data_IF_416239490868
#
_entry.id   IF_416239490868
#
_cell.length_a   1.000
_cell.length_b   1.000
_cell.length_c   1.000
_cell.angle_alpha   90.00
_cell.angle_beta   90.00
_cell.angle_gamma   90.00
#
_symmetry.space_group_name_H-M   'P 1'
#
loop_
_entity.id
_entity.type
_entity.pdbx_description
1 polymer ?
#
# COMPACT_ATOMS: atom_id res chain seq x y z
N UNK A 1 -47.00 2.93 5.56
CA UNK A 1 -46.05 2.70 6.04
C UNK A 1 -45.27 3.60 6.97
N UNK A 2 -45.08 3.69 8.28
CA UNK A 2 -44.30 4.96 8.70
C UNK A 2 -42.80 4.71 8.95
N UNK A 3 -42.10 5.67 8.12
CA UNK A 3 -40.92 6.19 7.92
C UNK A 3 -40.20 5.95 9.17
N UNK A 4 -39.47 4.48 9.47
CA UNK A 4 -38.96 4.35 10.47
C UNK A 4 -38.13 5.54 11.00
N UNK A 5 -38.70 6.34 12.12
CA UNK A 5 -38.25 7.49 13.10
C UNK A 5 -36.89 7.67 13.07
N UNK A 6 -35.81 6.86 13.20
CA UNK A 6 -34.51 6.28 12.98
C UNK A 6 -33.51 5.75 11.80
N UNK A 7 -33.77 6.03 10.76
CA UNK A 7 -33.26 5.56 9.48
C UNK A 7 -32.04 6.84 8.73
N UNK A 8 -30.75 6.15 9.16
CA UNK A 8 -29.59 6.62 8.20
C UNK A 8 -30.38 7.23 6.55
N UNK A 9 -29.72 7.97 6.30
CA UNK A 9 -30.07 9.15 4.86
C UNK A 9 -28.90 8.35 4.16
N UNK A 10 -28.98 6.85 3.69
CA UNK A 10 -28.00 5.84 3.10
C UNK A 10 -27.44 6.79 1.59
N UNK A 11 -28.22 7.60 1.23
CA UNK A 11 -28.44 8.56 -0.33
C UNK A 11 -27.57 9.26 -0.34
N UNK A 12 -27.08 10.16 0.80
CA UNK A 12 -25.91 10.89 0.87
C UNK A 12 -24.93 10.26 1.72
N UNK A 13 -25.03 9.15 2.15
CA UNK A 13 -23.78 8.44 2.26
C UNK A 13 -22.49 8.33 1.42
N UNK A 14 -21.43 8.32 1.30
CA UNK A 14 -20.70 8.12 0.53
C UNK A 14 -20.20 6.53 0.43
N UNK A 15 -19.79 5.97 -0.59
CA UNK A 15 -19.98 4.78 -0.65
C UNK A 15 -19.16 3.61 -0.34
N UNK A 16 -17.90 4.26 -0.04
CA UNK A 16 -17.07 3.70 1.12
C UNK A 16 -17.53 3.09 2.66
N UNK A 17 -18.14 4.52 2.88
CA UNK A 17 -19.35 4.33 3.99
C UNK A 17 -20.54 3.38 4.38
N UNK A 18 -20.94 3.00 3.37
CA UNK A 18 -21.53 2.10 2.90
C UNK A 18 -21.56 0.90 2.49
N UNK A 19 -21.30 -0.56 3.43
CA UNK A 19 -21.28 -1.50 3.20
C UNK A 19 -22.11 -2.29 1.72
N UNK A 20 -23.43 -2.22 2.05
CA UNK A 20 -24.21 -2.23 1.45
C UNK A 20 -24.00 -2.08 -0.29
N UNK A 21 -23.36 -1.31 -0.79
CA UNK A 21 -23.03 -0.79 -1.49
C UNK A 21 -21.94 -1.38 -2.37
N UNK A 22 -20.92 -2.10 -1.14
CA UNK A 22 -19.91 -3.03 -2.37
C UNK A 22 -20.07 -4.54 -2.01
N UNK A 23 -21.42 -4.77 -1.69
CA UNK A 23 -21.49 -6.39 -1.29
C UNK A 23 -20.88 -7.23 -2.67
N UNK A 24 -20.53 -6.87 -3.78
CA UNK A 24 -20.00 -8.07 -4.61
C UNK A 24 -18.92 -7.92 -4.49
N UNK A 25 -18.15 -7.01 -4.03
CA UNK A 25 -16.56 -7.24 -3.21
C UNK A 25 -16.40 -7.99 -2.28
N UNK A 26 -17.31 -7.61 -1.36
CA UNK A 26 -17.55 -8.37 -0.50
C UNK A 26 -17.48 -10.62 -0.80
N UNK A 27 -18.70 -10.20 -1.51
CA UNK A 27 -18.17 -12.09 -2.04
C UNK A 27 -17.27 -12.36 -2.28
N UNK A 28 -16.58 -11.60 -3.68
CA UNK A 28 -14.88 -11.97 -4.03
C UNK A 28 -13.99 -11.61 -3.38
N UNK A 29 -13.90 -10.89 -2.03
CA UNK A 29 -13.05 -11.10 -0.58
C UNK A 29 -13.58 -12.72 -0.34
N UNK A 30 -14.67 -12.56 0.24
CA UNK A 30 -14.61 -13.99 1.28
C UNK A 30 -14.58 -15.38 0.31
N UNK A 31 -15.38 -15.20 -1.22
CA UNK A 31 -14.31 -16.43 -1.99
C UNK A 31 -12.93 -16.85 -2.16
N UNK A 32 -12.20 -15.37 -1.58
CA UNK A 32 -10.65 -15.68 -2.24
C UNK A 32 -10.09 -16.03 -0.85
N UNK A 33 -10.68 -15.06 0.35
CA UNK A 33 -10.23 -15.91 1.70
C UNK A 33 -10.69 -17.20 1.62
N UNK A 34 -11.29 -18.33 0.89
CA UNK A 34 -11.41 -19.47 1.15
C UNK A 34 -13.05 -19.87 1.44
N UNK A 35 -13.75 -19.03 1.64
CA UNK A 35 -15.26 -19.58 2.50
C UNK A 35 -16.26 -20.34 1.64
N UNK A 36 -17.01 -21.18 2.16
CA UNK A 36 -17.61 -21.66 1.52
C UNK A 36 -19.09 -20.89 1.21
N UNK A 37 -18.83 -19.79 0.06
CA UNK A 37 -20.27 -18.93 0.27
C UNK A 37 -20.43 -18.32 -1.49
N UNK A 38 -20.20 -19.54 -2.42
CA UNK A 38 -20.58 -19.16 -3.79
C UNK A 38 -22.12 -19.72 -4.15
N UNK A 39 -22.67 -20.09 -3.29
CA UNK A 39 -24.17 -20.80 -3.70
C UNK A 39 -24.94 -19.50 -2.94
N UNK A 40 -24.81 -18.40 -2.63
CA UNK A 40 -25.09 -17.20 -2.02
C UNK A 40 -24.71 -15.72 -3.36
N UNK A 41 -23.91 -16.03 -4.49
CA UNK A 41 -23.87 -15.28 -5.30
C UNK A 41 -25.13 -14.74 -6.01
N UNK A 42 -26.00 -15.65 -6.66
CA UNK A 42 -27.42 -14.55 -7.19
C UNK A 42 -28.27 -14.15 -6.18
N UNK A 43 -27.78 -14.42 -4.87
CA UNK A 43 -28.37 -13.52 -3.94
C UNK A 43 -27.61 -11.95 -3.69
N UNK A 44 -26.48 -11.98 -3.97
CA UNK A 44 -25.90 -10.51 -3.76
C UNK A 44 -25.98 -10.33 -5.11
N UNK A 45 -26.19 -10.26 -6.23
CA UNK A 45 -26.33 -9.99 -7.24
C UNK A 45 -27.42 -9.49 -7.60
N UNK A 46 -28.50 -9.81 -6.69
CA UNK A 46 -30.48 -9.53 -6.71
C UNK A 46 -30.01 -8.06 -5.38
N UNK A 47 -28.96 -8.20 -4.73
CA UNK A 47 -29.16 -7.02 -3.19
C UNK A 47 -28.29 -5.92 -4.05
N UNK A 48 -27.30 -6.16 -4.83
CA UNK A 48 -26.64 -5.40 -5.42
C UNK A 48 -27.07 -4.22 -6.23
N UNK A 49 -28.19 -4.61 -6.94
CA UNK A 49 -28.88 -3.53 -7.68
C UNK A 49 -30.23 -2.88 -7.21
N UNK A 50 -30.42 -3.58 -6.07
CA UNK A 50 -31.54 -2.65 -5.12
C UNK A 50 -31.40 -1.75 -4.93
N UNK A 51 -31.73 0.08 -4.97
CA UNK A 51 -31.75 1.08 -4.70
C UNK A 51 -31.41 1.22 -3.21
N UNK A 52 -30.30 2.57 -2.91
CA UNK A 52 -29.58 2.23 -1.37
C UNK A 52 -30.51 3.04 -0.52
N UNK A 53 -31.33 2.19 0.39
CA UNK A 53 -31.79 2.53 1.20
C UNK A 53 -31.96 1.38 1.98
N UNK A 54 -32.92 2.00 3.23
CA UNK A 54 -32.81 0.75 4.53
C UNK A 54 -32.87 -1.00 4.40
N UNK A 55 -33.49 -1.05 3.20
CA UNK A 55 -34.28 -2.81 3.38
C UNK A 55 -32.98 -3.10 2.49
N UNK A 56 -32.21 -2.44 1.47
CA UNK A 56 -31.05 -2.98 1.01
C UNK A 56 -29.55 -3.60 2.10
N UNK A 57 -29.26 -1.88 3.05
CA UNK A 57 -28.56 -2.30 4.12
C UNK A 57 -29.21 -2.94 5.19
N UNK A 58 -30.24 -3.28 5.57
CA UNK A 58 -30.63 -4.82 6.40
C UNK A 58 -30.51 -5.78 5.64
N UNK A 59 -30.80 -6.32 4.75
CA UNK A 59 -30.23 -7.16 3.79
C UNK A 59 -28.76 -7.64 4.15
N UNK A 60 -27.98 -6.93 3.37
CA UNK A 60 -26.74 -6.73 3.44
C UNK A 60 -25.94 -7.00 4.91
N UNK A 61 -26.67 -6.73 5.95
CA UNK A 61 -26.08 -7.07 7.50
C UNK A 61 -26.61 -8.48 7.52
N UNK A 62 -27.57 -9.03 7.16
CA UNK A 62 -27.93 -10.61 7.14
C UNK A 62 -27.04 -11.65 6.71
N UNK A 63 -26.36 -10.67 5.10
CA UNK A 63 -25.35 -11.32 4.21
C UNK A 63 -23.91 -11.65 5.31
N UNK A 64 -23.50 -10.39 5.56
CA UNK A 64 -22.30 -10.31 6.29
C UNK A 64 -22.65 -11.37 7.47
N UNK A 65 -23.58 -11.44 8.11
CA UNK A 65 -24.03 -12.13 9.47
C UNK A 65 -23.54 -13.83 8.88
N UNK A 66 -24.19 -14.40 7.67
CA UNK A 66 -24.07 -15.61 6.82
C UNK A 66 -22.54 -15.90 6.73
N UNK A 67 -21.89 -14.76 6.05
CA UNK A 67 -20.34 -15.46 5.62
C UNK A 67 -19.49 -15.45 6.59
N UNK A 68 -19.85 -14.36 7.79
CA UNK A 68 -19.05 -14.79 8.60
C UNK A 68 -19.23 -16.16 9.67
N UNK A 69 -19.89 -16.21 9.61
CA UNK A 69 -20.67 -18.12 9.88
C UNK A 69 -20.05 -19.31 8.51
N UNK A 70 -20.03 -18.67 7.18
CA UNK A 70 -19.50 -19.81 6.36
C UNK A 70 -18.57 -20.69 6.72
N UNK A 71 -19.02 -22.18 6.64
CA UNK A 71 -17.33 -22.71 6.83
C UNK A 71 -16.31 -22.54 5.40
N UNK A 72 -15.19 -23.15 6.01
CA UNK A 72 -13.91 -22.55 4.67
C UNK A 72 -14.57 -24.22 3.90
N UNK A 73 -13.97 -23.86 2.32
CA UNK A 73 -14.01 -24.69 1.33
C UNK A 73 -13.50 -25.88 1.85
N UNK A 74 -13.94 -26.89 1.73
CA UNK A 74 -13.01 -28.35 1.72
C UNK A 74 -11.78 -28.46 0.61
N UNK A 75 -10.67 -28.68 0.88
CA UNK A 75 -9.30 -28.67 0.07
C UNK A 75 -8.74 -27.15 -0.23
N UNK A 76 -9.68 -25.70 0.39
CA UNK A 76 -8.26 -24.59 0.39
C UNK A 76 -7.36 -24.61 0.95
N UNK A 77 -6.24 -24.03 -0.40
CA UNK A 77 -5.08 -24.65 0.19
C UNK A 77 -3.93 -23.94 1.21
N UNK A 78 -4.75 -22.77 1.36
CA UNK A 78 -4.02 -21.54 2.00
C UNK A 78 -4.09 -21.22 3.25
N UNK A 79 -2.67 -21.09 4.29
CA UNK A 79 -3.16 -20.74 5.75
C UNK A 79 -3.18 -19.38 5.86
N UNK A 80 -4.24 -18.55 6.31
CA UNK A 80 -3.56 -17.15 6.63
C UNK A 80 -4.04 -16.60 7.82
N UNK A 81 -3.78 -16.75 8.55
CA UNK A 81 -4.07 -15.97 10.15
C UNK A 81 -3.75 -14.72 10.35
N UNK A 82 -4.43 -13.98 11.43
CA UNK A 82 -4.53 -13.05 11.04
C UNK A 82 -3.27 -12.67 12.78
N UNK A 83 -3.63 -13.55 13.42
CA UNK A 83 -2.81 -13.30 14.73
C UNK A 83 -1.24 -13.41 14.53
N UNK A 84 -0.43 -12.65 14.89
CA UNK A 84 1.05 -12.19 15.12
C UNK A 84 1.72 -13.59 15.49
N UNK A 85 1.39 -14.38 15.90
CA UNK A 85 1.79 -15.79 16.68
C UNK A 85 1.33 -16.78 15.42
N UNK A 86 0.38 -17.11 15.03
CA UNK A 86 0.11 -17.89 14.35
C UNK A 86 0.53 -17.59 12.46
N UNK A 87 0.77 -16.25 12.58
CA UNK A 87 1.80 -15.53 11.27
C UNK A 87 3.22 -16.20 11.10
N UNK A 88 3.74 -15.63 12.50
CA UNK A 88 5.59 -16.51 12.78
C UNK A 88 5.29 -17.72 12.75
N UNK A 89 4.61 -18.63 13.00
CA UNK A 89 4.54 -19.87 13.03
C UNK A 89 4.43 -20.83 11.80
N UNK A 90 4.25 -19.84 10.27
CA UNK A 90 3.84 -19.98 9.16
C UNK A 90 5.02 -19.63 8.65
N UNK A 91 5.53 -18.50 9.06
CA UNK A 91 6.59 -17.95 8.48
C UNK A 91 7.87 -18.99 8.42
N UNK A 92 8.52 -18.93 7.14
CA UNK A 92 9.51 -19.67 6.56
C UNK A 92 10.88 -18.59 7.17
N UNK A 93 12.00 -19.10 8.07
CA UNK A 93 13.04 -18.63 8.15
C UNK A 93 14.34 -18.89 6.94
N UNK A 94 14.55 -17.82 7.01
CA UNK A 94 15.79 -17.73 5.74
C UNK A 94 17.46 -17.17 6.75
N UNK A 95 18.08 -17.77 6.12
CA UNK A 95 19.62 -17.58 6.10
C UNK A 95 20.38 -16.60 5.52
N UNK A 96 20.09 -15.27 6.04
CA UNK A 96 20.53 -14.31 4.86
C UNK A 96 21.79 -13.63 5.46
N UNK A 97 23.06 -13.13 5.07
CA UNK A 97 23.97 -12.25 5.95
C UNK A 97 24.15 -11.29 6.68
N UNK A 98 24.37 -11.70 7.69
CA UNK A 98 24.49 -10.78 9.11
C UNK A 98 25.55 -9.30 8.10
N UNK A 99 24.75 -8.51 9.13
CA UNK A 99 24.61 -7.10 8.59
C UNK A 99 25.27 -5.90 9.28
N UNK A 100 26.20 -5.19 9.50
CA UNK A 100 26.65 -4.27 10.73
C UNK A 100 25.16 -3.34 10.54
N UNK A 101 25.20 -2.24 11.26
CA UNK A 101 24.55 -1.37 11.10
C UNK A 101 25.13 -0.07 10.85
N UNK A 102 25.41 0.94 9.65
CA UNK A 102 26.06 1.30 9.30
C UNK A 102 26.19 2.51 10.24
N UNK A 103 27.65 3.41 9.99
CA UNK A 103 27.95 4.45 10.64
C UNK A 103 26.63 5.56 10.32
N UNK A 104 26.53 6.47 11.79
CA UNK A 104 25.73 7.63 11.89
C UNK A 104 25.42 8.19 10.74
N UNK A 105 26.62 8.83 9.79
CA UNK A 105 26.71 9.48 8.38
C UNK A 105 26.20 8.56 7.32
N UNK A 106 26.31 7.46 7.25
CA UNK A 106 26.12 6.65 6.11
C UNK A 106 24.68 6.27 6.23
N UNK A 107 24.15 6.02 7.89
CA UNK A 107 22.62 5.66 7.82
C UNK A 107 21.89 7.12 7.93
N UNK A 108 22.25 7.92 7.86
CA UNK A 108 21.56 9.18 7.86
C UNK A 108 21.56 9.74 6.67
N UNK A 109 22.28 9.26 5.52
CA UNK A 109 22.31 9.07 4.21
C UNK A 109 21.25 8.32 3.58
N UNK A 110 21.07 6.80 3.96
CA UNK A 110 20.05 5.84 3.89
C UNK A 110 18.51 6.55 4.22
N UNK A 111 18.57 6.76 5.62
CA UNK A 111 17.53 7.64 5.99
C UNK A 111 16.43 8.53 5.15
N UNK A 112 17.88 9.82 4.55
CA UNK A 112 17.18 10.83 3.80
C UNK A 112 16.68 10.12 2.17
N UNK A 113 17.60 9.06 1.87
CA UNK A 113 17.40 8.40 0.50
C UNK A 113 16.03 7.53 0.50
N UNK A 114 15.22 7.21 2.29
CA UNK A 114 14.46 6.62 1.85
C UNK A 114 12.66 7.99 1.86
N UNK A 115 13.29 8.59 2.50
CA UNK A 115 12.41 9.85 2.49
C UNK A 115 11.84 10.25 1.26
N UNK A 116 13.17 10.77 0.84
CA UNK A 116 13.10 11.39 -0.74
C UNK A 116 12.34 10.11 -1.58
N UNK A 117 13.07 9.42 -1.62
CA UNK A 117 12.67 8.00 -2.55
C UNK A 117 10.74 7.93 -2.52
N UNK A 118 10.74 7.92 -1.43
CA UNK A 118 9.21 8.09 -0.84
C UNK A 118 8.43 8.83 -1.60
N UNK A 119 9.21 10.05 -1.39
CA UNK A 119 8.36 11.21 -1.90
C UNK A 119 8.18 11.30 -3.30
N UNK A 120 9.29 11.08 -4.08
CA UNK A 120 9.22 11.36 -5.53
C UNK A 120 8.86 10.00 -5.92
N UNK A 121 8.93 8.63 -5.67
CA UNK A 121 8.04 8.03 -6.01
C UNK A 121 6.43 8.12 -6.18
N UNK A 122 6.39 8.49 -4.87
CA UNK A 122 4.66 8.80 -4.65
C UNK A 122 4.15 10.05 -6.26
N UNK A 123 5.40 11.57 -5.97
CA UNK A 123 5.25 12.34 -7.09
C UNK A 123 5.01 11.50 -8.55
N UNK A 124 5.68 10.64 -8.88
CA UNK A 124 5.54 9.93 -9.94
C UNK A 124 4.59 9.53 -10.78
N UNK A 125 3.92 8.75 -9.75
CA UNK A 125 2.72 7.79 -9.99
C UNK A 125 1.35 9.05 -10.18
N UNK A 126 1.38 10.19 -8.85
CA UNK A 126 0.13 10.81 -8.50
C UNK A 126 0.07 11.74 -9.67
N UNK A 127 0.12 12.15 -10.65
CA UNK A 127 -0.96 12.32 -11.60
C UNK A 127 -1.52 11.41 -12.56
N UNK A 128 -1.15 10.47 -12.51
CA UNK A 128 -1.41 8.91 -13.27
C UNK A 128 -2.11 8.21 -12.47
N UNK A 129 -2.52 8.49 -10.82
CA UNK A 129 -3.23 7.46 -10.43
C UNK A 129 -4.66 7.44 -11.30
N UNK A 130 -5.14 5.82 -11.46
CA UNK A 130 -6.14 5.40 -11.96
C UNK A 130 -5.69 5.04 -13.24
N UNK A 131 -4.89 5.54 -14.21
CA UNK A 131 -5.28 5.91 -15.40
C UNK A 131 -4.21 4.12 -15.75
N UNK A 132 -5.23 3.31 -17.43
CA UNK A 132 -4.94 2.03 -17.70
C UNK A 132 -3.50 1.86 -18.46
N UNK A 133 -3.44 0.79 -18.56
CA UNK A 133 -2.31 0.69 -19.59
C UNK A 133 -1.63 0.90 -21.10
N UNK A 134 -3.58 0.62 -21.90
CA UNK A 134 -3.49 1.36 -22.78
C UNK A 134 -3.24 3.02 -22.76
N UNK A 135 -4.04 3.48 -22.01
CA UNK A 135 -4.03 5.24 -22.27
C UNK A 135 -2.56 5.60 -21.85
N UNK A 136 -1.57 5.51 -20.32
CA UNK A 136 -0.73 5.34 -20.07
C UNK A 136 0.27 5.09 -21.62
N UNK A 137 0.51 3.98 -22.15
CA UNK A 137 1.71 3.43 -22.86
C UNK A 137 1.06 4.56 -24.26
N UNK A 138 0.15 4.68 -24.75
CA UNK A 138 0.11 5.60 -25.52
C UNK A 138 0.47 6.83 -25.11
N UNK A 139 0.42 7.99 -24.30
CA UNK A 139 0.34 8.61 -23.77
C UNK A 139 1.94 8.62 -23.78
N UNK A 140 2.55 7.51 -22.57
CA UNK A 140 3.88 7.52 -22.61
C UNK A 140 4.79 7.78 -23.53
N UNK A 141 4.54 7.07 -25.22
CA UNK A 141 4.73 7.22 -26.16
C UNK A 141 4.74 8.60 -27.38
N UNK A 142 3.18 9.05 -27.09
CA UNK A 142 2.91 10.61 -27.99
C UNK A 142 3.78 11.84 -26.97
N UNK A 143 4.22 11.67 -26.03
CA UNK A 143 5.28 12.43 -24.90
C UNK A 143 6.62 12.63 -25.39
N UNK A 144 7.26 11.18 -25.86
CA UNK A 144 8.16 11.12 -25.93
C UNK A 144 9.11 10.29 -24.20
N UNK A 145 8.34 9.89 -23.51
CA UNK A 145 8.54 9.49 -22.52
C UNK A 145 8.08 7.65 -22.11
N UNK A 146 8.38 7.23 -23.02
CA UNK A 146 8.37 5.76 -23.34
C UNK A 146 10.08 4.77 -23.93
N UNK A 147 10.58 4.20 -23.13
CA UNK A 147 9.44 3.72 -21.34
C UNK A 147 9.40 4.74 -20.73
N UNK A 148 9.20 4.57 -19.58
CA UNK A 148 9.01 5.94 -18.89
C UNK A 148 10.50 6.20 -18.20
N UNK A 149 10.83 7.61 -17.77
CA UNK A 149 12.34 7.50 -17.50
C UNK A 149 12.34 9.09 -16.87
N UNK A 150 11.48 9.70 -16.72
CA UNK A 150 11.18 11.31 -16.01
C UNK A 150 9.64 11.36 -15.69
N UNK A 151 9.21 12.68 -14.35
CA UNK A 151 7.90 12.61 -14.04
C UNK A 151 7.36 13.40 -15.64
N UNK A 152 5.66 13.20 -15.79
CA UNK A 152 5.32 13.62 -16.28
C UNK A 152 5.45 14.95 -16.07
N UNK A 153 4.79 15.82 -17.38
CA UNK A 153 4.88 17.49 -17.44
C UNK A 153 3.87 17.75 -17.68
N UNK A 154 3.89 18.96 -17.25
CA UNK A 154 1.97 19.49 -17.53
C UNK A 154 1.91 20.36 -18.63
N UNK A 155 3.45 19.61 -20.12
CA UNK A 155 2.74 19.68 -21.44
C UNK A 155 2.70 18.68 -22.07
N UNK A 156 3.16 17.28 -21.11
CA UNK A 156 2.50 15.97 -21.45
C UNK A 156 1.23 15.56 -21.21
N UNK A 157 0.79 16.41 -20.23
CA UNK A 157 -1.02 16.12 -20.06
C UNK A 157 -2.17 17.18 -20.73
N UNK A 158 -1.72 18.10 -22.11
CA UNK A 158 -2.56 19.07 -22.65
C UNK A 158 -3.76 18.06 -22.79
N UNK A 159 -4.90 19.11 -23.03
CA UNK A 159 -6.06 18.12 -23.17
C UNK A 159 -6.08 17.63 -24.63
N UNK A 160 -5.38 17.86 -25.53
CA UNK A 160 -5.56 17.21 -27.22
C UNK A 160 -4.48 15.74 -26.54
N UNK A 161 -4.06 15.74 -25.32
CA UNK A 161 -2.59 14.83 -25.20
C UNK A 161 -4.05 13.68 -24.25
N UNK A 162 -4.61 14.02 -23.47
CA UNK A 162 -5.72 13.49 -22.74
C UNK A 162 -6.92 12.91 -23.42
N UNK A 163 -7.13 13.49 -24.22
CA UNK A 163 -8.18 13.67 -25.27
C UNK A 163 -9.01 11.83 -25.28
N UNK A 164 -10.09 11.56 -24.60
CA UNK A 164 -10.84 10.10 -24.42
C UNK A 164 -10.04 9.44 -23.21
N UNK A 165 -9.21 9.72 -22.65
CA UNK A 165 -8.81 8.95 -21.57
C UNK A 165 -9.96 9.06 -20.53
N UNK A 166 -10.38 7.60 -20.26
CA UNK A 166 -11.47 7.19 -19.06
C UNK A 166 -11.04 7.52 -18.14
N UNK A 167 -9.92 7.88 -17.28
CA UNK A 167 -9.47 8.69 -16.15
C UNK A 167 -8.55 10.01 -15.89
N UNK A 168 -9.27 10.48 -15.01
CA UNK A 168 -8.88 11.96 -14.77
C UNK A 168 -7.29 11.98 -14.28
N UNK A 169 -6.28 12.95 -15.00
CA UNK A 169 -4.96 12.92 -14.98
C UNK A 169 -4.96 14.34 -14.13
N UNK A 170 -3.54 14.27 -13.15
CA UNK A 170 -3.51 15.27 -12.33
C UNK A 170 -2.74 16.47 -12.51
N UNK A 171 -3.16 17.58 -13.25
CA UNK A 171 -2.29 18.28 -14.00
C UNK A 171 -1.64 19.15 -13.02
N UNK A 172 -2.32 19.63 -12.06
CA UNK A 172 -1.51 20.11 -10.76
C UNK A 172 -0.11 19.56 -9.37
N UNK A 173 -0.01 18.35 -10.29
CA UNK A 173 1.06 17.38 -9.82
C UNK A 173 2.10 16.87 -10.46
N UNK A 174 1.96 17.07 -11.69
CA UNK A 174 2.96 17.14 -12.54
C UNK A 174 4.35 17.64 -12.00
N UNK A 175 5.61 16.97 -12.51
CA UNK A 175 6.67 17.41 -12.19
C UNK A 175 7.32 19.07 -12.03
N UNK A 176 6.75 19.72 -12.56
CA UNK A 176 7.18 21.47 -13.37
C UNK A 176 6.25 21.70 -12.85
N UNK A 177 5.13 21.27 -11.95
CA UNK A 177 3.78 22.21 -11.75
C UNK A 177 3.79 22.41 -9.89
N UNK A 178 4.73 21.10 -9.47
CA UNK A 178 4.83 21.26 -7.51
C UNK A 178 6.21 22.36 -7.30
N UNK A 179 5.93 22.55 -6.13
CA UNK A 179 7.18 23.39 -5.38
C UNK A 179 7.72 22.43 -4.29
N UNK A 180 7.09 21.67 -4.00
CA UNK A 180 6.81 20.25 -2.60
C UNK A 180 6.15 19.04 -3.45
N UNK A 181 6.36 18.19 -2.59
CA UNK A 181 5.48 16.66 -2.74
C UNK A 181 4.65 17.40 -2.01
N UNK A 182 2.95 16.99 -3.33
CA UNK A 182 1.67 17.04 -2.47
C UNK A 182 1.36 16.13 -1.62
N UNK A 183 0.39 16.69 -1.13
CA UNK A 183 -0.87 15.67 -0.53
C UNK A 183 -0.90 14.58 -0.65
N UNK A 184 -0.42 13.06 -0.03
CA UNK A 184 -1.20 12.26 -0.35
C UNK A 184 -1.37 11.42 0.41
N UNK A 185 -2.00 10.28 0.77
CA UNK A 185 -1.94 9.20 1.95
C UNK A 185 -0.45 8.58 1.84
N UNK A 186 -0.31 8.62 0.95
CA UNK A 186 0.93 7.96 1.07
C UNK A 186 2.16 8.08 2.17
N UNK A 187 2.27 9.07 1.79
CA UNK A 187 3.26 10.11 2.36
C UNK A 187 2.89 10.22 3.95
N UNK A 188 1.72 11.21 4.17
CA UNK A 188 0.75 11.72 4.95
C UNK A 188 0.77 9.91 5.78
N UNK A 189 0.64 8.94 5.88
CA UNK A 189 1.00 7.40 6.61
C UNK A 189 2.23 7.52 7.35
N UNK A 190 3.36 7.88 6.86
CA UNK A 190 4.76 7.68 6.49
C UNK A 190 4.70 8.81 7.93
N UNK A 191 4.55 10.20 8.09
CA UNK A 191 4.44 11.24 8.65
C UNK A 191 3.51 10.48 10.32
N UNK A 192 2.85 10.22 10.18
CA UNK A 192 1.67 9.88 10.91
C UNK A 192 2.18 8.59 12.12
N UNK A 193 3.14 7.87 11.26
CA UNK A 193 3.74 6.45 11.73
C UNK A 193 5.03 7.45 12.84
N UNK A 194 5.47 8.32 12.20
CA UNK A 194 6.63 9.15 13.22
C UNK A 194 5.85 9.52 14.62
N UNK A 195 4.65 10.37 13.72
CA UNK A 195 4.10 10.96 15.20
C UNK A 195 3.58 10.13 16.28
N UNK A 196 3.20 8.99 15.73
CA UNK A 196 2.88 8.25 16.60
C UNK A 196 3.66 7.32 17.36
N UNK A 197 4.93 7.48 17.19
CA UNK A 197 6.43 6.58 17.48
C UNK A 197 6.73 7.71 18.88
N UNK A 198 6.50 9.36 18.17
CA UNK A 198 7.30 10.46 19.23
C UNK A 198 6.11 10.47 20.61
N UNK A 199 4.77 9.94 20.25
CA UNK A 199 3.85 10.12 20.95
C UNK A 199 4.26 9.25 22.31
N UNK A 200 3.71 7.66 21.57
CA UNK A 200 3.87 6.49 22.32
C UNK A 200 4.69 5.25 22.59
N UNK A 201 5.98 6.23 21.62
CA UNK A 201 7.24 5.13 21.65
C UNK A 201 7.38 3.74 20.56
N UNK A 202 8.18 2.93 20.87
CA UNK A 202 8.47 1.81 20.37
C UNK A 202 7.37 0.67 20.83
N UNK A 203 6.59 0.61 21.95
CA UNK A 203 5.81 -0.02 22.55
C UNK A 203 4.23 0.11 22.53
N UNK A 204 3.84 1.24 21.42
CA UNK A 204 2.22 1.01 20.74
C UNK A 204 2.22 0.17 20.48
N UNK A 205 0.49 0.39 20.67
CA UNK A 205 -0.37 -0.92 20.41
C UNK A 205 -1.40 -0.59 19.49
N UNK A 206 -2.27 -1.32 18.76
CA UNK A 206 -2.76 -1.38 17.84
C UNK A 206 -4.17 -0.47 18.10
N UNK A 207 -4.77 0.00 19.67
CA UNK A 207 -5.30 1.14 20.47
C UNK A 207 -4.44 2.11 20.06
N UNK A 208 -3.49 2.11 20.09
CA UNK A 208 -2.63 3.88 20.19
C UNK A 208 -2.71 4.40 18.89
N UNK A 209 -2.86 3.21 17.97
CA UNK A 209 -2.80 3.90 16.31
C UNK A 209 -4.05 4.24 16.17
N UNK A 210 -5.64 3.30 16.04
CA UNK A 210 -6.46 3.67 15.95
C UNK A 210 -6.67 5.16 16.99
N UNK A 211 -5.84 5.77 17.84
CA UNK A 211 -6.30 6.71 18.70
C UNK A 211 -5.67 8.16 17.78
N UNK A 212 -4.44 7.75 17.38
CA UNK A 212 -3.40 8.96 16.75
C UNK A 212 -4.28 8.76 15.52
N UNK A 213 -4.96 8.08 15.00
CA UNK A 213 -5.84 8.28 13.51
C UNK A 213 -7.11 9.55 13.66
N UNK A 214 -7.40 9.63 14.91
CA UNK A 214 -8.92 10.27 15.03
C UNK A 214 -8.45 11.55 15.72
N UNK A 215 -7.29 11.72 15.73
CA UNK A 215 -6.57 12.94 16.27
C UNK A 215 -5.82 13.99 15.60
N UNK A 216 -5.21 13.31 14.53
CA UNK A 216 -4.26 13.46 13.68
C UNK A 216 -5.02 13.84 12.06
N UNK A 217 -5.74 13.41 11.84
CA UNK A 217 -5.97 13.81 10.33
C UNK A 217 -8.29 13.28 10.68
N UNK A 218 -9.23 13.77 9.39
CA UNK A 218 -10.01 13.70 9.70
C UNK A 218 -10.65 12.86 8.74
N UNK A 219 -11.80 12.15 9.04
CA UNK A 219 -12.15 10.52 8.29
C UNK A 219 -12.25 11.16 6.64
N UNK A 220 -11.98 11.70 5.79
CA UNK A 220 -12.23 11.99 4.69
C UNK A 220 -10.64 12.10 3.95
N UNK A 221 -9.14 11.56 5.11
CA UNK A 221 -8.14 11.84 4.70
C UNK A 221 -7.75 10.18 4.68
N UNK A 222 -8.53 9.35 5.34
CA UNK A 222 -8.81 7.81 4.69
C UNK A 222 -9.35 7.10 3.71
N UNK A 223 -8.75 6.35 3.13
CA UNK A 223 -8.92 5.58 1.53
C UNK A 223 -9.86 3.85 2.34
N UNK A 224 -10.79 3.29 1.24
CA UNK A 224 -11.06 2.10 1.38
C UNK A 224 -11.37 1.82 2.69
N UNK A 225 -10.31 0.68 3.49
CA UNK A 225 -10.26 -0.29 4.44
C UNK A 225 -9.60 0.36 5.68
N UNK A 226 -9.46 2.15 5.42
CA UNK A 226 -8.89 2.72 6.26
C UNK A 226 -10.21 2.93 6.67
N UNK A 227 -10.66 3.91 6.14
CA UNK A 227 -11.99 4.72 5.39
C UNK A 227 -13.58 4.18 6.98
N UNK A 228 -13.51 3.18 6.22
CA UNK A 228 -14.16 1.87 7.23
C UNK A 228 -13.78 1.17 8.48
N UNK A 229 -12.43 1.09 8.61
CA UNK A 229 -12.21 0.84 10.17
C UNK A 229 -12.35 2.68 10.69
N UNK A 230 -12.02 3.64 10.44
CA UNK A 230 -12.27 4.67 10.76
C UNK A 230 -13.28 4.89 11.55
N UNK A 231 -14.42 4.53 10.40
CA UNK A 231 -15.63 4.15 10.95
C UNK A 231 -15.91 3.17 12.23
N UNK A 232 -15.67 2.61 12.30
CA UNK A 232 -15.74 1.17 13.13
C UNK A 232 -14.87 1.32 14.45
N UNK A 233 -14.00 1.79 14.80
CA UNK A 233 -13.40 2.51 16.25
C UNK A 233 -14.47 3.40 16.87
N UNK A 234 -14.42 4.31 15.37
CA UNK A 234 -15.30 5.51 16.52
C UNK A 234 -16.48 5.40 16.63
N UNK A 235 -17.45 3.83 16.21
CA UNK A 235 -18.06 3.50 16.30
C UNK A 235 -18.12 2.34 17.53
N UNK A 236 -17.19 2.32 18.28
CA UNK A 236 -16.86 1.15 19.41
C UNK A 236 -16.22 -0.62 18.98
N UNK A 237 -16.23 -0.70 17.82
CA UNK A 237 -15.43 -1.39 17.14
C UNK A 237 -13.86 -1.75 17.19
N UNK A 238 -13.07 -1.90 18.29
CA UNK A 238 -12.05 -1.75 18.53
C UNK A 238 -11.04 -2.61 17.46
N UNK A 239 -9.66 -2.20 17.22
CA UNK A 239 -8.48 -3.27 16.88
C UNK A 239 -8.74 -4.45 17.30
N UNK A 240 -8.97 -5.74 16.86
CA UNK A 240 -8.31 -5.88 15.25
C UNK A 240 -10.07 -5.67 14.79
N UNK A 241 -11.41 -5.77 15.42
CA UNK A 241 -12.22 -6.09 14.95
C UNK A 241 -12.63 -4.59 13.96
N UNK A 242 -11.98 -3.75 14.06
CA UNK A 242 -12.18 -2.81 12.98
C UNK A 242 -11.85 -2.79 12.05
N UNK A 243 -11.09 -3.72 11.49
CA UNK A 243 -10.33 -4.09 10.37
C UNK A 243 -11.04 -4.70 9.50
N UNK A 244 -12.58 -6.12 10.51
CA UNK A 244 -13.04 -6.95 9.93
C UNK A 244 -14.30 -6.67 9.84
N UNK A 245 -15.24 -6.13 11.01
CA UNK A 245 -16.04 -5.29 10.74
C UNK A 245 -17.23 -4.93 9.46
N UNK A 246 -17.56 -5.50 8.45
CA UNK A 246 -18.20 -5.16 7.50
C UNK A 246 -17.18 -4.25 6.68
N UNK A 247 -15.62 -4.86 6.57
CA UNK A 247 -14.58 -4.09 6.03
C UNK A 247 -14.51 -5.11 4.42
N UNK A 248 -15.07 -4.79 3.08
CA UNK A 248 -14.89 -5.32 2.20
C UNK A 248 -13.24 -4.92 1.45
N UNK A 249 -12.73 -4.11 2.31
CA UNK A 249 -11.80 -3.86 1.30
C UNK A 249 -10.30 -4.56 2.16
N UNK A 250 -10.60 -5.35 3.09
CA UNK A 250 -9.97 -5.77 4.42
C UNK A 250 -8.25 -6.57 3.83
N UNK A 251 -8.49 -6.86 2.13
CA UNK A 251 -6.71 -6.97 1.33
C UNK A 251 -6.43 -5.84 0.86
N UNK A 252 -7.07 -5.43 0.63
CA UNK A 252 -6.36 -3.95 -0.40
C UNK A 252 -5.06 -3.25 0.42
N UNK A 253 -4.42 -2.42 -0.46
CA UNK A 253 -3.06 -2.16 -0.76
C UNK A 253 -2.72 -1.46 0.30
N UNK A 254 -3.58 -0.23 1.38
CA UNK A 254 -3.51 0.88 2.13
C UNK A 254 -2.79 0.22 3.16
N UNK A 255 -2.94 -1.08 3.82
CA UNK A 255 -2.07 -1.35 4.65
C UNK A 255 -0.53 -1.39 4.24
N UNK A 256 -0.32 -1.67 3.28
CA UNK A 256 1.09 -2.04 2.61
C UNK A 256 2.02 -0.72 2.50
N UNK A 257 1.53 0.32 2.19
CA UNK A 257 1.82 1.68 1.80
C UNK A 257 2.40 2.50 3.44
N UNK A 258 1.76 1.38 4.45
CA UNK A 258 2.08 2.28 5.65
C UNK A 258 3.35 2.04 6.45
N UNK A 259 3.96 0.64 6.24
CA UNK A 259 5.48 -0.38 6.40
C UNK A 259 6.38 0.49 6.45
N UNK A 260 6.68 1.37 5.38
CA UNK A 260 8.21 2.09 5.62
C UNK A 260 8.45 2.63 6.62
N UNK A 261 7.71 3.31 7.54
CA UNK A 261 8.85 4.32 8.08
C UNK A 261 8.76 2.91 9.85
N UNK A 262 8.37 1.84 9.72
CA UNK A 262 8.89 0.89 10.66
C UNK A 262 9.64 0.03 10.68
N UNK A 263 10.20 0.06 8.77
CA UNK A 263 11.60 -0.11 8.63
C UNK A 263 12.65 0.88 8.78
N UNK A 264 12.58 2.01 8.37
CA UNK A 264 13.08 2.96 9.11
C UNK A 264 13.68 3.28 10.21
N UNK A 265 12.81 2.54 11.35
CA UNK A 265 13.07 2.82 12.88
C UNK A 265 13.83 1.37 13.49
N UNK A 266 14.19 0.43 12.56
CA UNK A 266 14.49 -0.79 12.58
C UNK A 266 15.86 -1.51 11.81
N UNK A 267 16.58 -0.37 11.60
CA UNK A 267 18.02 -1.12 10.54
C UNK A 267 18.55 -1.95 10.93
N UNK A 268 18.00 -3.18 10.13
CA UNK A 268 19.00 -4.42 10.28
C UNK A 268 18.03 -5.37 11.42
N UNK A 269 17.05 -4.84 11.54
CA UNK A 269 15.73 -5.55 12.59
C UNK A 269 14.64 -5.88 11.83
N UNK A 270 14.70 -6.95 10.74
CA UNK A 270 13.30 -7.16 10.17
C UNK A 270 12.04 -7.58 10.63
N UNK A 271 12.52 -8.70 11.62
CA UNK A 271 11.57 -9.03 12.43
C UNK A 271 10.59 -8.11 13.68
N UNK A 272 11.20 -7.17 14.16
CA UNK A 272 10.59 -6.31 14.75
C UNK A 272 9.77 -5.27 14.03
N UNK A 273 10.40 -4.99 12.67
CA UNK A 273 9.50 -3.96 11.81
C UNK A 273 8.34 -4.57 11.26
N UNK A 274 8.75 -6.03 11.05
CA UNK A 274 7.39 -6.23 10.61
C UNK A 274 6.33 -6.80 12.04
N UNK A 275 6.71 -7.02 12.85
CA UNK A 275 6.23 -6.51 14.22
C UNK A 275 5.23 -5.23 14.44
N UNK A 276 5.44 -4.10 14.56
CA UNK A 276 4.94 -2.97 14.00
C UNK A 276 4.81 -2.83 13.14
N UNK A 277 4.47 -3.37 12.05
CA UNK A 277 4.05 -3.48 10.64
C UNK A 277 2.16 -3.94 11.10
N UNK A 278 2.54 -5.05 12.06
CA UNK A 278 1.70 -5.73 11.96
C UNK A 278 0.47 -5.03 12.82
N UNK A 279 0.86 -4.20 14.23
CA UNK A 279 0.45 -3.69 15.24
C UNK A 279 -0.45 -2.44 14.42
N UNK A 280 0.35 -1.70 13.39
CA UNK A 280 -0.55 -0.95 12.63
C UNK A 280 -1.28 -1.42 11.72
N UNK A 281 -1.01 -2.32 10.74
CA UNK A 281 -2.28 -3.24 9.78
C UNK A 281 -3.53 -3.90 10.57
N UNK A 282 -3.36 -4.49 12.01
CA UNK A 282 -4.36 -5.20 12.11
C UNK A 282 -5.48 -4.38 12.77
N UNK A 283 -5.24 -2.90 12.35
CA UNK A 283 -6.53 -2.22 12.78
C UNK A 283 -7.90 -1.78 11.83
N UNK A 284 -6.73 -2.05 10.14
CA UNK A 284 -7.89 -1.77 9.14
C UNK A 284 -7.63 -2.96 7.93
N UNK A 285 -7.14 -3.82 7.95
CA UNK A 285 -6.73 -4.91 7.52
C UNK A 285 -7.07 -6.18 8.23
N UNK A 286 -6.80 -7.35 7.44
CA UNK A 286 -6.40 -9.03 7.53
C UNK A 286 -5.95 -9.17 6.63
N UNK A 287 -5.21 -10.93 6.66
CA UNK A 287 -4.50 -11.60 6.45
C UNK A 287 -3.29 -11.15 5.11
N UNK A 288 -3.44 -10.87 3.67
CA UNK A 288 -2.47 -10.46 2.88
C UNK A 288 -2.92 -8.96 2.92
N UNK A 289 -3.38 -8.58 3.54
CA UNK A 289 -3.38 -7.19 3.79
C UNK A 289 -2.32 -6.61 4.47
N UNK A 290 -2.45 -7.63 6.11
CA UNK A 290 -1.42 -7.57 7.09
C UNK A 290 -0.42 -7.84 6.57
N UNK A 291 -0.07 -8.61 5.67
CA UNK A 291 0.88 -9.36 5.20
C UNK A 291 2.06 -8.72 4.34
N UNK A 292 1.18 -7.87 3.46
CA UNK A 292 1.90 -6.72 2.79
C UNK A 292 2.77 -5.62 3.40
N UNK A 293 1.61 -5.29 4.60
CA UNK A 293 2.92 -4.20 5.54
C UNK A 293 3.77 -4.84 6.47
N UNK A 294 3.80 -6.02 6.59
CA UNK A 294 4.86 -6.65 7.31
C UNK A 294 5.95 -6.70 6.06
N UNK A 295 5.54 -7.34 5.41
CA UNK A 295 6.13 -7.69 3.99
C UNK A 295 7.33 -6.32 3.56
N UNK A 296 7.05 -5.02 3.32
CA UNK A 296 7.72 -4.01 3.03
C UNK A 296 8.20 -3.18 4.00
N UNK A 297 7.92 -3.36 5.60
CA UNK A 297 8.29 -2.82 6.64
C UNK A 297 9.50 -3.71 7.15
N UNK A 298 9.53 -5.20 6.68
CA UNK A 298 10.77 -5.82 6.44
C UNK A 298 11.86 -5.65 5.43
N UNK A 299 11.39 -5.63 4.26
CA UNK A 299 12.50 -4.73 3.53
C UNK A 299 12.85 -3.88 3.45
N UNK A 300 12.19 -2.49 3.86
CA UNK A 300 13.03 -0.87 4.58
C UNK A 300 13.98 -1.51 5.60
N UNK A 301 13.63 -2.49 6.62
CA UNK A 301 14.64 -2.93 7.70
C UNK A 301 16.21 -3.34 6.86
N UNK A 302 16.18 -4.27 6.23
CA UNK A 302 17.10 -4.80 5.45
C UNK A 302 17.54 -3.86 3.96
N UNK A 303 17.00 -3.21 3.91
CA UNK A 303 17.76 -2.09 2.64
C UNK A 303 18.66 -1.04 3.58
N UNK A 304 18.62 -0.52 4.98
CA UNK A 304 19.22 0.21 5.92
C UNK A 304 20.64 -0.57 5.42
N UNK A 305 20.63 -1.51 6.03
CA UNK A 305 21.90 -2.47 6.22
C UNK A 305 23.11 -2.64 5.29
N UNK A 306 22.34 -2.95 4.21
CA UNK A 306 22.95 -3.42 2.49
C UNK A 306 23.53 -1.84 1.59
N UNK A 307 24.28 -2.48 0.93
CA UNK A 307 25.23 -0.91 0.23
C UNK A 307 25.52 -1.71 -0.90
N UNK A 308 24.67 -2.60 -1.58
CA UNK A 308 24.78 -3.11 -3.39
C UNK A 308 23.39 -3.27 -4.33
N UNK A 309 23.57 -3.20 -5.23
CA UNK A 309 21.99 -3.11 -6.01
C UNK A 309 21.71 -5.00 -5.88
N UNK A 310 23.39 -5.83 -5.85
CA UNK A 310 23.13 -7.19 -5.82
C UNK A 310 22.34 -7.59 -3.94
N UNK A 311 22.34 -7.14 -3.49
CA UNK A 311 21.09 -7.51 -2.27
C UNK A 311 19.79 -7.73 -2.31
N UNK A 312 19.56 -6.72 -3.50
CA UNK A 312 17.95 -6.95 -3.56
C UNK A 312 17.01 -8.08 -3.20
N UNK A 313 17.33 -9.03 -4.29
CA UNK A 313 16.66 -10.04 -3.75
C UNK A 313 16.86 -10.66 -2.83
N UNK A 314 17.77 -10.48 -1.56
CA UNK A 314 18.01 -10.98 -0.20
C UNK A 314 17.15 -9.54 0.20
N UNK A 315 16.90 -8.44 0.52
CA UNK A 315 15.61 -7.66 0.43
C UNK A 315 14.38 -7.74 0.40
N UNK A 316 13.92 -8.41 -0.72
CA UNK A 316 12.62 -9.27 -1.10
C UNK A 316 12.46 -10.20 -0.18
N UNK A 317 13.07 -11.38 -0.29
CA UNK A 317 13.73 -12.45 0.67
C UNK A 317 13.51 -12.45 1.78
N UNK A 318 14.08 -10.98 2.70
CA UNK A 318 13.96 -10.50 3.89
C UNK A 318 12.48 -10.52 4.23
N UNK A 319 11.79 -9.86 3.42
CA UNK A 319 10.59 -9.47 3.77
C UNK A 319 9.48 -11.04 3.88
N UNK A 320 9.90 -11.75 2.57
CA UNK A 320 9.12 -12.92 2.49
C UNK A 320 9.33 -12.99 3.56
N UNK A 321 10.27 -13.51 4.73
CA UNK A 321 10.44 -14.39 5.57
C UNK A 321 9.94 -13.92 7.11
N UNK A 322 8.92 -12.97 6.95
CA UNK A 322 8.51 -12.12 7.93
C UNK A 322 6.96 -12.44 7.82
N UNK A 323 6.35 -13.58 6.69
CA UNK A 323 4.68 -13.66 6.22
C UNK A 323 4.57 -14.65 6.23
N UNK A 324 3.32 -15.41 6.48
CA UNK A 324 3.14 -16.81 6.59
C UNK A 324 3.40 -17.61 4.54
N UNK A 325 4.31 -18.49 4.59
CA UNK A 325 5.04 -19.35 3.42
C UNK A 325 3.64 -19.90 2.73
N UNK A 326 2.88 -19.96 3.42
CA UNK A 326 1.14 -20.48 3.06
C UNK A 326 0.09 -19.51 2.79
N UNK A 327 0.52 -19.03 2.21
CA UNK A 327 -0.38 -17.26 2.13
C UNK A 327 0.29 -17.29 0.27
N UNK A 328 -1.29 -16.65 -0.15
CA UNK A 328 -1.14 -16.51 -1.69
C UNK A 328 -0.47 -15.27 -1.69
N UNK A 329 -0.14 -14.57 -0.88
CA UNK A 329 0.53 -13.64 -0.94
C UNK A 329 2.60 -13.73 -1.22
N UNK A 330 2.68 -14.72 -0.78
CA UNK A 330 4.06 -15.70 -0.41
C UNK A 330 4.44 -16.14 -1.96
N UNK A 331 3.15 -16.99 -2.23
CA UNK A 331 3.06 -18.08 -3.48
C UNK A 331 3.13 -16.66 -4.58
N UNK A 332 2.37 -15.48 -4.64
CA UNK A 332 2.54 -14.56 -5.61
C UNK A 332 4.00 -13.91 -5.72
N UNK A 333 4.28 -13.54 -4.44
CA UNK A 333 6.23 -13.06 -4.95
C UNK A 333 6.89 -14.07 -4.88
N UNK A 334 6.77 -15.53 -4.91
CA UNK A 334 7.56 -16.59 -5.33
C UNK A 334 7.35 -16.06 -6.75
N UNK A 335 6.24 -16.51 -7.19
CA UNK A 335 6.25 -16.45 -9.06
C UNK A 335 6.70 -15.43 -9.64
N UNK A 336 7.18 -14.51 -8.91
CA UNK A 336 7.70 -13.07 -9.70
C UNK A 336 9.31 -13.81 -9.71
N UNK A 337 9.85 -14.47 -8.33
CA UNK A 337 11.48 -14.38 -8.31
C UNK A 337 11.85 -16.03 -9.00
N UNK A 338 10.68 -16.78 -9.75
CA UNK A 338 11.17 -17.83 -10.42
C UNK A 338 11.14 -17.11 -11.65
N UNK A 339 9.50 -16.29 -12.27
CA UNK A 339 10.09 -15.59 -13.21
C UNK A 339 11.34 -15.09 -14.02
N UNK A 340 12.00 -14.30 -12.96
CA UNK A 340 13.15 -13.22 -12.81
C UNK A 340 14.08 -14.68 -13.10
N UNK A 341 14.41 -15.69 -12.11
CA UNK A 341 15.51 -16.94 -12.03
C UNK A 341 15.51 -17.64 -13.63
N UNK A 342 14.38 -17.71 -13.95
CA UNK A 342 13.97 -18.23 -15.52
C UNK A 342 14.34 -16.98 -16.29
N UNK A 343 14.67 -16.13 -16.08
CA UNK A 343 15.09 -15.29 -17.13
C UNK A 343 14.77 -14.78 -18.70
N UNK A 344 13.21 -14.75 -17.76
CA UNK A 344 11.53 -13.67 -18.32
C UNK A 344 12.15 -12.59 -18.18
N UNK A 345 11.54 -11.71 -19.37
CA UNK A 345 11.84 -10.33 -19.70
C UNK A 345 10.93 -9.20 -18.38
N UNK A 346 11.27 -8.11 -18.34
CA UNK A 346 10.37 -7.34 -17.26
C UNK A 346 9.08 -6.96 -18.37
N UNK A 347 9.11 -6.82 -19.38
CA UNK A 347 7.83 -6.61 -20.15
C UNK A 347 6.89 -7.89 -19.85
N UNK A 348 7.46 -9.37 -20.31
CA UNK A 348 6.86 -10.35 -20.19
C UNK A 348 6.16 -10.95 -18.50
N UNK A 349 7.26 -10.23 -17.83
CA UNK A 349 6.50 -10.50 -15.83
C UNK A 349 5.35 -9.73 -15.75
N UNK A 350 5.53 -7.68 -16.03
CA UNK A 350 4.19 -7.34 -16.17
C UNK A 350 3.08 -8.10 -17.02
N UNK A 351 3.52 -8.89 -18.28
CA UNK A 351 2.33 -9.15 -19.08
C UNK A 351 1.41 -10.14 -18.14
N UNK A 352 2.48 -11.26 -17.28
CA UNK A 352 2.17 -12.15 -16.81
C UNK A 352 0.91 -11.24 -15.59
N UNK A 353 1.65 -10.49 -14.78
CA UNK A 353 0.65 -10.14 -14.00
C UNK A 353 -0.83 -9.41 -14.22
N UNK A 354 -0.17 -8.54 -15.48
CA UNK A 354 -1.62 -7.96 -15.84
C UNK A 354 -2.63 -8.85 -16.65
N UNK A 355 -1.91 -10.36 -16.81
CA UNK A 355 -3.03 -11.66 -17.32
C UNK A 355 -3.61 -12.26 -15.75
N UNK A 356 -2.97 -11.80 -14.92
CA UNK A 356 -3.37 -12.73 -13.69
C UNK A 356 -4.61 -11.93 -13.07
N UNK A 357 -4.27 -10.24 -12.74
CA UNK A 357 -5.15 -9.24 -12.58
C UNK A 357 -5.34 -8.52 -13.17
N UNK A 358 -6.89 -7.95 -12.99
CA UNK A 358 -7.30 -7.16 -14.05
C UNK A 358 -7.22 -5.54 -13.72
N UNK A 359 -6.18 -4.76 -14.17
CA UNK A 359 -6.23 -3.61 -13.62
C UNK A 359 -8.08 -2.72 -14.11
N UNK A 360 -8.40 -3.24 -14.67
CA UNK A 360 -9.81 -2.44 -15.06
C UNK A 360 -10.79 -3.03 -14.01
N UNK A 361 -11.02 -3.72 -13.24
CA UNK A 361 -11.72 -4.44 -12.04
C UNK A 361 -10.67 -3.52 -10.56
N UNK A 362 -11.73 -2.82 -9.68
CA UNK A 362 -11.47 -2.16 -8.39
C UNK A 362 -10.78 -3.17 -7.80
N UNK A 363 -11.27 -4.15 -7.66
CA UNK A 363 -10.73 -4.93 -6.50
C UNK A 363 -9.16 -5.44 -6.55
N UNK A 364 -9.24 -5.28 -8.37
CA UNK A 364 -7.72 -6.09 -8.38
C UNK A 364 -6.50 -5.39 -8.45
N UNK A 365 -7.31 -4.06 -9.41
CA UNK A 365 -6.24 -2.25 -8.66
C UNK A 365 -5.67 -2.74 -8.08
N UNK A 366 -6.47 -2.32 -6.67
CA UNK A 366 -5.70 -2.16 -5.35
C UNK A 366 -5.92 -3.08 -4.56
N UNK A 367 -5.78 -4.25 -4.85
CA UNK A 367 -5.57 -5.71 -4.03
C UNK A 367 -3.90 -5.16 -3.64
N UNK A 368 -4.04 -5.91 -2.37
CA UNK A 368 -2.39 -6.14 -2.06
C UNK A 368 -1.54 -7.11 -2.45
N UNK A 369 -1.88 -7.90 -3.42
CA UNK A 369 -1.37 -8.81 -3.76
C UNK A 369 -0.95 -8.48 -4.99
N UNK A 370 -1.58 -8.34 -5.64
CA UNK A 370 -1.20 -7.43 -7.16
C UNK A 370 0.11 -6.34 -7.12
N UNK A 371 -0.23 -5.99 -6.34
CA UNK A 371 1.12 -4.67 -5.91
C UNK A 371 2.16 -4.78 -5.36
N UNK A 372 1.72 -5.53 -4.33
CA UNK A 372 3.43 -6.62 -3.92
C UNK A 372 4.07 -7.09 -5.73
N UNK A 373 3.48 -7.29 -6.24
CA UNK A 373 3.88 -8.22 -7.20
C UNK A 373 4.51 -7.24 -8.26
N UNK A 374 3.85 -6.42 -8.70
CA UNK A 374 4.66 -4.95 -9.21
C UNK A 374 5.96 -4.54 -8.50
N UNK A 375 6.10 -4.27 -7.47
CA UNK A 375 6.76 -3.89 -6.46
C UNK A 375 8.18 -4.71 -6.43
N UNK A 376 7.72 -5.71 -6.25
CA UNK A 376 8.73 -6.89 -6.33
C UNK A 376 9.24 -6.82 -7.74
N UNK A 377 8.43 -6.87 -8.59
CA UNK A 377 9.35 -7.17 -10.33
C UNK A 377 10.02 -5.51 -10.86
N UNK A 378 9.73 -4.61 -10.05
CA UNK A 378 10.18 -3.09 -10.25
C UNK A 378 11.76 -3.22 -9.82
N UNK A 379 11.74 -4.02 -8.14
CA UNK A 379 13.02 -3.91 -8.03
C UNK A 379 13.90 -4.98 -8.61
N UNK A 380 13.29 -6.02 -8.65
CA UNK A 380 14.34 -6.86 -9.73
C UNK A 380 15.40 -6.33 -10.87
N UNK A 381 13.56 -6.09 -11.86
CA UNK A 381 14.48 -5.27 -13.24
C UNK A 381 14.75 -4.39 -13.25
N UNK A 382 14.97 -3.56 -11.80
CA UNK A 382 15.25 -2.10 -11.62
C UNK A 382 16.83 -2.25 -11.16
N UNK A 383 17.37 -3.30 -10.51
CA UNK A 383 18.33 -3.81 -10.11
C UNK A 383 19.37 -2.47 -9.28
N UNK A 384 18.81 -1.46 -8.95
CA UNK A 384 18.89 -0.78 -7.80
C UNK A 384 19.31 0.56 -8.39
N UNK A 385 19.15 0.85 -9.80
CA UNK A 385 19.17 2.28 -10.52
C UNK A 385 17.55 2.45 -10.22
N UNK A 386 17.90 3.85 -9.16
CA UNK A 386 16.43 4.52 -8.54
C UNK A 386 15.36 4.91 -9.80
N UNK A 387 15.90 5.62 -10.84
CA UNK A 387 15.17 6.39 -11.66
C UNK A 387 14.24 5.27 -12.39
N UNK A 388 14.87 4.48 -12.99
CA UNK A 388 14.42 2.68 -13.81
C UNK A 388 13.32 2.41 -12.69
N UNK A 389 14.20 1.84 -11.47
CA UNK A 389 12.82 1.15 -10.53
C UNK A 389 11.48 1.82 -10.08
N UNK A 390 11.45 2.93 -9.83
CA UNK A 390 10.29 4.07 -9.93
C UNK A 390 9.40 3.94 -11.16
N UNK A 391 9.86 4.26 -12.52
CA UNK A 391 9.29 4.16 -13.42
C UNK A 391 8.63 2.72 -13.67
N UNK A 392 9.31 1.69 -13.63
CA UNK A 392 8.64 0.15 -14.30
C UNK A 392 8.15 0.00 -13.10
N UNK A 393 7.28 0.30 -11.71
CA UNK A 393 6.74 0.32 -10.61
C UNK A 393 5.23 1.23 -11.32
N UNK A 394 5.85 2.62 -11.71
CA UNK A 394 4.45 3.50 -12.22
C UNK A 394 3.92 2.86 -13.78
N UNK A 395 4.84 2.73 -14.39
CA UNK A 395 4.79 2.11 -15.99
C UNK A 395 3.50 0.86 -15.81
N UNK A 396 3.68 0.35 -14.52
CA UNK A 396 2.61 -0.71 -14.82
C UNK A 396 1.21 -0.43 -14.42
N UNK A 397 0.99 0.75 -13.93
CA UNK A 397 -0.39 1.13 -13.84
C UNK A 397 -0.63 0.40 -12.74
N UNK A 398 -1.99 -0.06 -12.32
CA UNK A 398 -2.57 -0.78 -11.15
C UNK A 398 -2.28 0.53 -10.06
N UNK A 399 -1.79 0.74 -8.75
CA UNK A 399 -1.91 1.99 -8.05
C UNK A 399 -0.30 2.76 -7.76
N UNK A 400 -0.66 3.67 -8.47
CA UNK A 400 0.72 3.93 -9.39
C UNK A 400 1.81 4.86 -8.10
N UNK A 401 1.39 5.72 -7.82
CA UNK A 401 1.57 6.70 -6.25
C UNK A 401 2.48 5.60 -5.48
N UNK A 402 1.35 5.01 -5.11
CA UNK A 402 1.65 3.89 -3.97
C UNK A 402 2.62 2.57 -4.28
N UNK A 403 3.05 2.47 -5.26
CA UNK A 403 3.90 1.36 -5.89
C UNK A 403 5.25 2.25 -6.21
N UNK A 404 5.20 3.15 -6.69
CA UNK A 404 6.04 4.30 -6.74
C UNK A 404 7.25 4.64 -5.57
N UNK A 405 6.21 5.09 -4.71
CA UNK A 405 6.41 5.53 -3.29
C UNK A 405 7.04 4.28 -2.95
N UNK A 406 6.66 2.94 -3.12
CA UNK A 406 7.27 1.53 -2.36
C UNK A 406 8.61 1.53 -2.71
N UNK A 407 8.88 1.47 -4.25
CA UNK A 407 9.78 1.11 -4.45
C UNK A 407 11.36 2.18 -4.30
N UNK A 408 10.50 3.34 -4.51
CA UNK A 408 11.53 4.66 -4.34
C UNK A 408 11.89 5.02 -3.17
N UNK A 409 11.30 4.34 -1.88
CA UNK A 409 12.08 4.12 -0.35
C UNK A 409 13.03 3.42 -0.60
N UNK A 410 12.37 2.06 -0.44
CA UNK A 410 13.52 1.02 -0.53
C UNK A 410 14.62 0.93 -1.52
N UNK A 411 14.39 1.63 -2.71
CA UNK A 411 15.71 2.01 -3.12
C UNK A 411 16.91 2.93 -3.11
N UNK A 412 16.06 4.20 -2.24
CA UNK A 412 16.66 5.10 -1.62
C UNK A 412 17.11 4.78 -0.33
N UNK A 413 16.49 3.89 0.54
CA UNK A 413 16.84 3.41 1.67
C UNK A 413 18.64 2.84 1.19
N UNK A 414 18.50 1.95 0.03
CA UNK A 414 19.71 1.09 -0.30
C UNK A 414 20.53 1.90 -0.93
N UNK A 415 20.38 2.59 -1.62
CA UNK A 415 21.81 3.76 -2.45
C UNK A 415 21.89 5.26 -1.60
N UNK A 416 21.18 5.42 -0.93
CA UNK A 416 21.06 6.83 -0.63
C UNK A 416 20.98 7.91 -0.60
N UNK A 417 20.97 8.89 -0.20
CA UNK A 417 20.24 10.34 -0.88
C UNK A 417 21.26 10.59 -1.81
N UNK A 418 22.53 10.76 -1.81
CA UNK A 418 23.56 11.21 -2.64
C UNK A 418 23.64 10.59 -4.09
N UNK A 419 22.52 9.09 -3.99
CA UNK A 419 22.58 8.57 -5.41
C UNK A 419 21.59 8.71 -6.17
N UNK A 420 20.66 9.98 -5.67
CA UNK A 420 19.23 10.64 -6.06
C UNK A 420 19.23 11.53 -6.61
N UNK A 421 19.29 11.66 -8.21
CA UNK A 421 19.26 12.62 -9.20
C UNK A 421 18.82 14.13 -8.66
N UNK A 422 19.41 14.82 -9.22
CA UNK A 422 18.18 16.63 -9.13
C UNK A 422 17.16 16.42 -9.90
N UNK A 423 17.02 15.89 -10.69
CA UNK A 423 15.89 15.70 -11.76
C UNK A 423 14.65 15.01 -10.98
N UNK A 424 15.12 14.06 -9.80
CA UNK A 424 13.80 13.86 -8.95
C UNK A 424 13.78 14.69 -7.67
N UNK A 425 14.82 14.93 -7.03
CA UNK A 425 14.59 15.71 -5.89
C UNK A 425 14.21 17.29 -6.31
N UNK A 426 14.17 17.74 -6.84
CA UNK A 426 14.45 19.29 -7.46
C UNK A 426 12.80 19.53 -7.37
N UNK A 427 11.92 18.68 -7.77
CA UNK A 427 10.24 19.34 -8.08
C UNK A 427 9.82 19.37 -6.33
N UNK A 428 10.25 18.42 -5.42
CA UNK A 428 10.04 18.05 -4.54
C UNK A 428 10.63 18.78 -3.35
N UNK A 429 11.62 19.70 -3.60
CA UNK A 429 12.80 20.61 -2.82
C UNK A 429 12.88 19.80 -1.37
N UNK A 430 13.34 18.90 -1.33
CA UNK A 430 13.16 17.93 0.65
C UNK A 430 11.91 18.22 1.16
N UNK A 431 10.53 18.57 0.85
CA UNK A 431 9.06 19.09 1.97
C UNK A 431 8.29 18.14 1.01
N UNK A 432 7.15 17.94 1.99
CA UNK A 432 5.89 17.32 1.30
C UNK A 432 4.75 17.71 2.19
N UNK A 433 3.46 17.95 1.50
CA UNK A 433 2.43 18.64 2.03
C UNK A 433 1.97 17.14 2.83
N UNK A 434 1.19 17.30 3.89
CA UNK A 434 0.46 16.68 4.82
C UNK A 434 -1.12 17.01 5.21
N UNK A 435 -2.12 16.54 5.11
CA UNK A 435 -3.38 16.78 5.73
C UNK A 435 -3.07 16.45 7.68
N UNK A 436 -2.09 16.28 7.68
CA UNK A 436 -1.85 15.92 9.01
C UNK A 436 -1.72 17.53 10.30
N UNK A 437 -2.39 17.90 11.15
CA UNK A 437 -3.04 18.83 12.08
C UNK A 437 -1.83 18.46 13.42
N UNK A 438 -0.72 19.23 13.65
CA UNK A 438 -1.08 20.90 12.75
C UNK A 438 0.58 20.57 11.44
N UNK A 439 1.20 19.89 11.40
CA UNK A 439 2.51 19.32 10.94
C UNK A 439 2.33 20.19 9.21
N UNK A 440 0.75 20.03 8.21
CA UNK A 440 1.11 20.88 7.08
C UNK A 440 2.31 20.93 6.09
N UNK A 441 3.23 20.99 6.53
CA UNK A 441 3.98 21.00 5.54
C UNK A 441 5.79 19.76 6.41
N UNK A 442 5.92 18.93 5.82
CA UNK A 442 7.25 18.22 6.45
C UNK A 442 8.37 18.68 5.86
N UNK A 443 9.42 18.62 6.43
CA UNK A 443 10.85 18.85 6.07
C UNK A 443 11.27 17.61 6.49
N UNK A 444 12.33 17.24 5.15
CA UNK A 444 12.75 15.88 4.57
C UNK A 444 14.24 16.05 5.95
N UNK A 445 15.01 17.05 5.94
CA UNK A 445 15.80 16.62 6.82
C UNK A 445 15.60 16.95 8.60
N UNK A 446 14.35 17.36 8.82
CA UNK A 446 13.43 16.95 10.20
C UNK A 446 12.99 15.56 10.13
N UNK A 447 12.44 15.30 9.44
CA UNK A 447 12.13 13.86 9.59
C UNK A 447 13.14 12.74 9.58
N UNK A 448 14.35 13.29 9.17
CA UNK A 448 15.25 12.33 9.33
C UNK A 448 15.80 12.46 10.45
N UNK A 449 16.15 13.29 11.29
CA UNK A 449 16.91 13.83 12.55
C UNK A 449 15.68 13.08 13.71
N UNK A 450 14.55 13.49 13.46
CA UNK A 450 13.61 12.54 13.90
C UNK A 450 13.80 11.05 13.98
N UNK A 451 13.80 10.22 12.76
CA UNK A 451 14.07 9.21 12.45
C UNK A 451 15.22 9.04 12.96
N UNK A 452 16.46 9.43 12.86
CA UNK A 452 17.44 8.97 13.75
C UNK A 452 17.60 8.96 15.34
N UNK A 453 16.79 9.58 16.06
CA UNK A 453 16.11 9.87 17.53
C UNK A 453 15.51 8.39 17.21
N UNK A 454 14.73 8.41 16.96
CA UNK A 454 13.81 7.08 16.64
C UNK A 454 14.18 5.65 16.99
N UNK A 455 15.39 5.61 16.35
CA UNK A 455 16.39 4.58 15.92
C UNK A 455 17.05 4.32 17.78
N UNK A 456 17.55 5.45 18.18
CA UNK A 456 18.11 5.21 19.04
C UNK A 456 17.21 4.92 20.49
N UNK A 457 16.17 5.60 20.50
CA UNK A 457 15.38 5.21 21.62
C UNK A 457 15.28 3.68 22.13
#
# INVERSE_FOLDING_TARGET
MSQNKYTPDYTSMWWWDNYAQEIRIELRQTLDEGKDVEKYRDLVEAVSKLENNWEKNRIADQIFSLFQKAPMREGYPYQEPDELEAIRALCKPIELPQRDIPDDETLRKKMEGAWLGRICGCLLGKPLEGIRTDELHALLKKTGNWPMHRYMLSTDLTEENVKGNRFTVHRNTCGDTVTRGPVDDDTNYTALAQFLIEEHGRNFTPSDVAGVWQTQQPRSAYCTAERVAYLNFTRGYQPPLSGSYQNVFREYIGAQIRGDYFGYICPGDPHTAAEYGWRDACISHVKNGIYGEMYIAAMNARAAVESSADAIEDIIRCGMAEIPATSRLYESIQHVLDLYHQGVSADDCFADIHATWNEADGYDWCHTISNAMIVTAALLYGGGDFGKSMCMAVQACFDTDCNGATVGSIVGMLVGSDAIGEEWTGPVNGCVETSLLPVGVLHVDKAVEMTMKHIKA
#
